data_IF_674006414092
#
_entry.id   IF_674006414092
#
_cell.length_a   1.000
_cell.length_b   1.000
_cell.length_c   1.000
_cell.angle_alpha   90.00
_cell.angle_beta   90.00
_cell.angle_gamma   90.00
#
_symmetry.space_group_name_H-M   'P 1'
#
loop_
_entity.id
_entity.type
_entity.pdbx_description
1 polymer ?
#
# COMPACT_ATOMS: atom_id res chain seq x y z
N UNK A 1 29.63 -4.40 21.39
CA UNK A 1 29.25 -4.98 20.39
C UNK A 1 28.17 -4.36 19.59
N UNK A 2 28.48 -3.72 18.46
CA UNK A 2 27.43 -3.08 17.90
C UNK A 2 26.03 -3.42 17.44
N UNK A 3 25.15 -2.88 17.58
CA UNK A 3 23.94 -4.09 17.37
C UNK A 3 23.44 -3.51 15.79
N UNK A 4 23.38 -4.00 14.77
CA UNK A 4 22.93 -3.49 13.34
C UNK A 4 21.08 -3.18 13.28
N UNK A 5 21.02 -1.84 12.79
CA UNK A 5 19.88 -1.69 13.19
C UNK A 5 18.72 -2.30 12.39
N UNK A 6 19.50 -3.42 11.41
CA UNK A 6 18.95 -4.35 10.39
C UNK A 6 19.84 -5.43 10.01
N UNK A 7 18.75 -6.94 10.44
CA UNK A 7 19.88 -8.33 10.02
C UNK A 7 18.75 -9.07 9.41
N UNK A 8 19.13 -8.83 8.19
CA UNK A 8 18.28 -10.28 7.38
C UNK A 8 19.02 -11.41 7.05
N UNK A 9 19.96 -11.56 7.80
CA UNK A 9 20.72 -12.90 7.83
C UNK A 9 20.51 -14.02 8.02
N UNK A 10 19.84 -13.63 9.80
CA UNK A 10 19.35 -14.79 10.31
C UNK A 10 17.77 -15.08 9.80
N UNK A 11 17.19 -14.43 9.37
CA UNK A 11 15.51 -14.49 8.38
C UNK A 11 16.06 -15.33 7.36
N UNK A 12 16.81 -15.20 6.01
CA UNK A 12 17.14 -15.59 5.21
C UNK A 12 17.76 -16.39 5.29
N UNK A 13 18.32 -17.10 5.98
CA UNK A 13 18.97 -18.53 6.78
C UNK A 13 18.18 -19.74 6.98
N UNK A 14 17.14 -19.51 7.39
CA UNK A 14 15.80 -20.02 7.48
C UNK A 14 15.08 -20.78 6.35
N UNK A 15 14.97 -19.93 5.47
CA UNK A 15 14.07 -19.70 3.85
C UNK A 15 15.18 -19.93 2.54
N UNK A 16 16.65 -19.94 3.19
CA UNK A 16 17.43 -19.90 1.88
C UNK A 16 16.93 -21.10 1.19
N UNK A 17 16.81 -22.25 1.14
CA UNK A 17 16.73 -23.44 0.73
C UNK A 17 15.42 -23.54 -0.61
N UNK A 18 14.13 -23.10 0.00
CA UNK A 18 13.26 -22.56 -0.38
C UNK A 18 13.38 -21.63 -1.53
N UNK A 19 13.68 -20.61 -1.16
CA UNK A 19 13.74 -19.55 -1.98
C UNK A 19 14.93 -20.35 -3.38
N UNK A 20 16.09 -20.66 -2.90
CA UNK A 20 16.79 -21.36 -3.87
C UNK A 20 16.13 -22.29 -5.14
N UNK A 21 15.78 -23.09 -4.49
CA UNK A 21 15.10 -24.06 -5.11
C UNK A 21 13.84 -23.43 -5.81
N UNK A 22 12.69 -22.24 -5.92
CA UNK A 22 11.90 -21.91 -6.18
C UNK A 22 12.63 -20.88 -7.40
N UNK A 23 13.56 -20.36 -7.23
CA UNK A 23 14.41 -19.39 -8.37
C UNK A 23 14.70 -20.35 -9.16
N UNK A 24 15.40 -21.41 -9.15
CA UNK A 24 15.42 -22.30 -9.86
C UNK A 24 14.97 -23.09 -10.88
N UNK A 25 13.77 -23.86 -10.24
CA UNK A 25 12.77 -23.89 -10.42
C UNK A 25 12.06 -22.63 -11.87
N UNK A 26 11.94 -21.38 -11.72
CA UNK A 26 11.89 -20.62 -13.10
C UNK A 26 12.90 -20.18 -13.53
N UNK A 27 13.82 -20.39 -13.55
CA UNK A 27 15.07 -20.83 -14.44
C UNK A 27 14.93 -21.85 -15.18
N UNK A 28 14.54 -23.21 -14.71
CA UNK A 28 14.40 -24.09 -15.13
C UNK A 28 13.52 -24.48 -16.31
N UNK A 29 12.30 -23.79 -16.00
CA UNK A 29 11.14 -23.90 -16.38
C UNK A 29 11.12 -22.51 -17.71
N UNK A 30 12.14 -21.58 -17.60
CA UNK A 30 12.30 -20.53 -18.47
C UNK A 30 10.95 -19.79 -18.14
N UNK A 31 10.81 -20.05 -17.63
CA UNK A 31 9.17 -19.41 -16.90
C UNK A 31 9.03 -17.39 -16.45
N UNK A 32 9.93 -16.97 -17.21
CA UNK A 32 10.34 -15.35 -16.61
C UNK A 32 9.22 -14.17 -17.04
N UNK A 33 8.19 -14.53 -17.51
CA UNK A 33 7.01 -13.31 -17.66
C UNK A 33 5.84 -14.28 -17.47
N UNK A 34 4.91 -13.02 -16.08
CA UNK A 34 3.65 -13.83 -16.31
C UNK A 34 3.82 -15.46 -15.60
N UNK A 35 4.57 -16.30 -15.30
CA UNK A 35 4.14 -17.40 -14.99
C UNK A 35 3.55 -18.12 -13.96
N UNK A 36 3.25 -19.31 -13.49
CA UNK A 36 3.21 -19.79 -12.67
C UNK A 36 2.72 -19.13 -11.17
N UNK A 37 4.25 -19.07 -10.95
CA UNK A 37 4.88 -18.30 -9.17
C UNK A 37 3.87 -16.82 -9.32
N UNK A 38 4.15 -16.40 -10.28
CA UNK A 38 3.32 -15.16 -10.10
C UNK A 38 1.90 -14.60 -9.87
N UNK A 39 1.15 -15.96 -10.39
CA UNK A 39 -0.08 -16.18 -9.81
C UNK A 39 -0.58 -16.75 -9.18
N UNK A 40 -0.03 -17.54 -8.20
CA UNK A 40 0.21 -18.33 -7.32
C UNK A 40 0.64 -17.23 -5.96
N UNK A 41 1.26 -16.13 -6.04
CA UNK A 41 1.57 -15.00 -5.35
C UNK A 41 0.33 -14.46 -4.66
N UNK A 42 -0.58 -14.01 -6.22
CA UNK A 42 -1.22 -13.14 -6.13
C UNK A 42 -2.50 -13.91 -5.39
N UNK A 43 -2.86 -14.64 -5.89
CA UNK A 43 -3.74 -16.06 -4.97
C UNK A 43 -3.51 -15.84 -3.14
N UNK A 44 -2.23 -16.08 -3.26
CA UNK A 44 -1.60 -16.04 -1.73
C UNK A 44 -2.01 -14.66 -1.09
N UNK A 45 -1.61 -13.34 -1.38
CA UNK A 45 -1.84 -12.11 -1.25
C UNK A 45 -3.31 -11.89 -1.04
N UNK A 46 -4.11 -12.24 -2.31
CA UNK A 46 -5.34 -12.09 -2.20
C UNK A 46 -5.81 -12.70 -0.86
N UNK A 47 -5.66 -13.80 -0.67
CA UNK A 47 -6.00 -14.72 0.39
C UNK A 47 -5.75 -14.05 1.57
N UNK A 48 -5.06 -13.51 2.03
CA UNK A 48 -3.78 -13.02 3.08
C UNK A 48 -4.50 -11.81 3.26
N UNK A 49 -4.89 -11.02 2.57
CA UNK A 49 -5.62 -9.66 2.52
C UNK A 49 -7.12 -10.22 2.68
N UNK A 50 -7.63 -10.71 2.57
CA UNK A 50 -8.75 -10.79 2.20
C UNK A 50 -9.47 -9.50 1.10
N UNK A 51 -8.79 -9.50 0.22
CA UNK A 51 -8.95 -9.05 -0.74
C UNK A 51 -9.48 -9.82 -1.91
N UNK A 52 -10.32 -9.34 -3.11
CA UNK A 52 -11.39 -10.23 -4.01
C UNK A 52 -10.02 -10.52 -5.24
N UNK A 53 -9.02 -9.47 -5.33
CA UNK A 53 -8.01 -10.03 -6.09
C UNK A 53 -6.63 -8.81 -6.03
N UNK A 54 -5.51 -9.39 -6.32
CA UNK A 54 -4.33 -8.72 -6.22
C UNK A 54 -3.57 -8.97 -7.40
N UNK A 55 -2.66 -8.04 -7.72
CA UNK A 55 -2.39 -7.90 -9.04
C UNK A 55 -0.67 -7.79 -8.89
N UNK A 56 0.31 -8.44 -9.36
CA UNK A 56 1.71 -8.40 -9.05
C UNK A 56 1.98 -7.27 -10.43
N UNK A 57 3.06 -6.30 -9.79
CA UNK A 57 3.61 -5.46 -10.67
C UNK A 57 5.01 -5.13 -9.76
N UNK A 58 6.02 -4.67 -10.69
CA UNK A 58 7.60 -4.45 -10.41
C UNK A 58 7.99 -3.75 -9.14
N UNK A 59 7.15 -3.14 -8.71
CA UNK A 59 7.44 -2.59 -7.10
C UNK A 59 6.04 -1.99 -6.52
N UNK A 60 6.29 -1.55 -5.17
CA UNK A 60 5.51 -0.80 -4.51
C UNK A 60 5.16 0.89 -5.23
N UNK A 61 5.92 1.72 -5.57
CA UNK A 61 6.41 2.39 -6.59
C UNK A 61 5.39 2.31 -7.74
N UNK A 62 5.72 1.64 -8.92
CA UNK A 62 4.55 1.36 -9.37
C UNK A 62 2.71 0.46 -9.46
N UNK A 63 2.81 -0.04 -7.99
CA UNK A 63 1.55 -0.12 -7.87
C UNK A 63 0.87 1.40 -6.98
N UNK A 64 1.44 2.03 -6.29
CA UNK A 64 0.86 3.25 -6.19
C UNK A 64 0.46 4.07 -7.36
N UNK A 65 1.24 3.77 -8.96
CA UNK A 65 0.96 4.59 -9.62
C UNK A 65 -0.21 3.94 -11.06
N UNK A 66 -0.01 2.59 -10.98
CA UNK A 66 -0.78 1.79 -11.33
C UNK A 66 -2.12 2.05 -10.58
N UNK A 67 -2.39 2.45 -9.49
CA UNK A 67 -3.75 2.69 -8.48
C UNK A 67 -4.06 4.04 -9.02
N UNK A 68 -3.12 4.84 -8.66
CA UNK A 68 -3.99 6.08 -9.41
C UNK A 68 -3.79 6.22 -10.76
N UNK A 69 -3.60 5.25 -12.19
CA UNK A 69 -3.85 5.23 -13.05
C UNK A 69 -4.97 4.69 -13.21
N UNK A 70 -5.84 3.48 -12.21
CA UNK A 70 -7.15 3.00 -12.75
C UNK A 70 -7.79 3.41 -11.95
N UNK A 71 -8.07 4.70 -10.88
CA UNK A 71 -9.19 5.60 -10.90
C UNK A 71 -8.87 7.06 -11.95
N UNK A 72 -8.30 6.78 -13.04
CA UNK A 72 -8.54 8.19 -13.65
C UNK A 72 -7.34 9.81 -13.37
N UNK A 73 -6.77 9.56 -12.41
CA UNK A 73 -5.83 10.84 -11.75
C UNK A 73 -5.32 11.31 -12.59
N UNK A 74 -5.05 12.74 -12.94
CA UNK A 74 -4.36 12.83 -13.91
C UNK A 74 -4.01 14.94 -13.73
N UNK A 75 -3.67 15.70 -14.63
CA UNK A 75 -3.29 16.79 -14.56
C UNK A 75 -4.82 17.52 -14.11
N UNK A 76 -4.45 18.97 -13.26
CA UNK A 76 -5.88 19.00 -12.80
C UNK A 76 -6.23 18.11 -11.64
N UNK A 77 -5.93 17.33 -11.31
CA UNK A 77 -6.48 16.40 -9.76
C UNK A 77 -5.88 16.86 -8.50
N UNK A 78 -6.37 16.33 -8.32
CA UNK A 78 -5.62 16.52 -6.67
C UNK A 78 -5.65 14.94 -5.80
N UNK A 79 -4.88 14.69 -4.82
CA UNK A 79 -4.72 13.45 -4.62
C UNK A 79 -4.21 14.09 -2.65
N UNK A 80 -5.10 13.67 -1.74
CA UNK A 80 -4.52 13.88 -0.23
C UNK A 80 -3.70 12.96 0.19
N UNK A 81 -2.79 13.39 0.90
CA UNK A 81 -1.85 12.15 1.60
C UNK A 81 -1.18 13.02 2.46
N UNK A 82 0.21 12.57 3.30
CA UNK A 82 1.09 13.14 4.08
C UNK A 82 2.16 13.13 4.04
N UNK A 83 2.95 14.12 4.42
CA UNK A 83 4.11 14.36 3.91
C UNK A 83 5.59 13.35 4.79
N UNK A 84 4.82 12.86 6.10
CA UNK A 84 5.35 12.02 6.50
C UNK A 84 5.14 10.52 6.09
N UNK A 85 6.17 10.11 4.88
CA UNK A 85 5.74 8.70 4.13
C UNK A 85 6.80 8.80 3.55
N UNK A 86 7.68 7.76 2.46
CA UNK A 86 8.19 7.48 1.58
C UNK A 86 7.89 7.67 0.28
N UNK A 87 9.21 8.63 -0.05
CA UNK A 87 8.79 9.37 -1.70
C UNK A 87 8.27 9.30 -2.61
N UNK A 88 7.97 7.45 -2.40
CA UNK A 88 7.38 7.33 -3.67
C UNK A 88 5.48 7.95 -4.05
N UNK A 89 5.11 7.82 -2.49
CA UNK A 89 3.56 8.15 -2.54
C UNK A 89 3.39 9.57 -2.94
N UNK A 90 4.26 10.49 -3.01
CA UNK A 90 4.04 11.92 -3.92
C UNK A 90 5.23 12.12 -4.83
N UNK A 91 5.90 11.32 -5.27
CA UNK A 91 5.95 11.12 -6.14
C UNK A 91 5.32 10.37 -7.54
N UNK A 92 4.37 9.58 -7.22
CA UNK A 92 3.86 8.83 -8.03
C UNK A 92 2.61 10.31 -8.75
N UNK A 93 2.28 10.72 -7.47
CA UNK A 93 0.75 11.60 -7.59
C UNK A 93 1.41 12.55 -8.83
N UNK A 94 2.93 12.77 -8.47
CA UNK A 94 3.50 13.92 -9.62
C UNK A 94 3.74 13.65 -10.86
N UNK A 95 3.90 11.97 -10.74
CA UNK A 95 3.87 11.13 -11.86
C UNK A 95 3.07 11.08 -12.90
N UNK A 96 2.01 11.15 -12.27
CA UNK A 96 0.42 11.42 -13.21
C UNK A 96 -0.09 13.09 -13.31
N UNK A 97 1.05 13.85 -13.08
CA UNK A 97 0.62 15.21 -13.18
C UNK A 97 -0.63 15.52 -12.17
N UNK A 98 -1.07 15.22 -11.02
CA UNK A 98 -2.26 15.30 -10.66
C UNK A 98 -1.12 16.28 -9.11
N UNK A 99 -1.29 16.90 -8.67
CA UNK A 99 -1.49 18.19 -7.24
C UNK A 99 -1.23 17.17 -6.28
N UNK A 100 -0.52 16.82 -5.36
CA UNK A 100 -0.40 16.26 -4.13
C UNK A 100 -0.71 17.56 -3.14
N UNK A 101 -1.64 16.96 -2.13
CA UNK A 101 -2.47 17.74 -1.09
C UNK A 101 -1.88 17.35 0.05
N UNK A 102 -0.93 17.98 1.26
CA UNK A 102 -0.18 17.50 2.19
C UNK A 102 -1.18 17.92 3.39
N UNK A 103 -1.70 16.77 4.30
CA UNK A 103 -2.15 17.36 5.74
C UNK A 103 -1.18 16.33 6.75
N UNK A 104 -1.60 16.70 8.05
CA UNK A 104 -0.76 16.55 8.88
C UNK A 104 -0.75 15.00 9.36
N UNK A 105 0.17 13.97 9.82
CA UNK A 105 -0.22 13.39 11.05
C UNK A 105 -0.61 13.44 12.31
N UNK A 106 -1.06 12.34 12.80
CA UNK A 106 -1.24 12.36 14.33
C UNK A 106 -0.21 12.03 14.92
N UNK A 107 0.87 13.18 15.89
CA UNK A 107 1.64 12.46 16.50
C UNK A 107 2.34 11.02 17.39
N UNK A 108 1.37 10.98 17.75
CA UNK A 108 1.11 9.38 18.54
C UNK A 108 0.75 8.13 17.50
N UNK A 109 0.42 8.28 16.56
CA UNK A 109 0.52 7.01 15.68
C UNK A 109 1.00 7.15 14.47
N UNK A 110 1.71 8.38 13.94
CA UNK A 110 2.37 8.31 12.50
C UNK A 110 1.31 8.43 11.28
N UNK A 111 0.56 8.03 11.51
CA UNK A 111 -0.74 7.75 10.45
C UNK A 111 -1.51 9.62 10.16
N UNK A 112 -1.71 9.86 9.24
CA UNK A 112 -2.39 10.65 8.72
C UNK A 112 -4.00 11.20 9.41
N UNK A 113 -3.94 12.37 9.92
CA UNK A 113 -5.64 12.56 10.63
C UNK A 113 -6.55 12.43 9.57
N UNK A 114 -7.94 11.84 9.97
CA UNK A 114 -9.10 11.86 9.17
C UNK A 114 -9.34 13.04 8.76
N UNK A 115 -9.75 13.80 10.36
CA UNK A 115 -9.94 15.62 10.12
C UNK A 115 -9.75 16.23 8.85
N UNK A 116 -8.00 15.95 9.28
CA UNK A 116 -6.95 17.32 8.15
C UNK A 116 -7.26 16.83 6.74
N UNK A 117 -7.56 15.36 6.82
CA UNK A 117 -7.71 15.08 5.28
C UNK A 117 -8.92 15.04 4.77
N UNK A 118 -10.04 14.80 5.05
CA UNK A 118 -11.59 15.51 5.21
C UNK A 118 -11.46 16.64 5.07
N UNK A 119 -11.25 18.01 5.75
CA UNK A 119 -11.36 18.84 5.48
C UNK A 119 -10.29 20.11 3.73
N UNK A 120 -9.31 18.87 3.74
CA UNK A 120 -8.50 18.83 2.82
C UNK A 120 -9.35 18.47 1.41
N UNK A 121 -10.28 17.81 1.22
CA UNK A 121 -11.06 17.94 0.20
C UNK A 121 -11.54 18.72 -0.90
N UNK A 122 -11.34 18.52 -2.22
CA UNK A 122 -12.26 19.92 -3.10
C UNK A 122 -12.94 18.93 -4.16
N UNK A 123 -13.41 19.61 -5.25
CA UNK A 123 -14.17 19.23 -6.13
C UNK A 123 -13.21 18.91 -6.76
N UNK A 124 -11.95 18.62 -6.92
CA UNK A 124 -10.86 18.32 -7.89
C UNK A 124 -9.93 16.88 -7.13
N UNK A 125 -10.42 16.75 -5.59
CA UNK A 125 -9.74 15.39 -5.43
C UNK A 125 -10.39 13.77 -5.93
N UNK A 126 -9.73 13.53 -5.87
CA UNK A 126 -9.57 12.29 -6.84
C UNK A 126 -9.38 10.80 -6.00
N UNK A 127 -8.27 10.77 -5.20
CA UNK A 127 -8.43 10.01 -4.09
C UNK A 127 -7.46 10.36 -3.09
N UNK A 128 -7.55 9.45 -1.90
CA UNK A 128 -7.02 10.07 -0.62
C UNK A 128 -5.72 8.48 -0.17
N UNK A 129 -4.55 8.84 -0.32
CA UNK A 129 -3.56 7.82 0.02
C UNK A 129 -2.99 7.90 1.71
N UNK A 130 -3.49 7.27 2.89
CA UNK A 130 -2.96 7.06 4.28
C UNK A 130 -1.76 5.91 3.93
N UNK A 131 -0.80 6.49 4.62
CA UNK A 131 0.11 5.53 4.62
C UNK A 131 0.14 4.32 5.99
N UNK A 132 0.22 2.75 6.17
CA UNK A 132 0.49 2.37 7.26
C UNK A 132 1.78 2.03 7.56
N UNK A 133 2.33 3.21 7.94
CA UNK A 133 3.57 3.76 8.19
C UNK A 133 3.88 2.76 9.47
N UNK A 134 5.27 2.32 9.70
CA UNK A 134 5.48 1.32 10.89
C UNK A 134 5.04 -0.08 10.74
N UNK A 135 3.61 -0.80 9.79
CA UNK A 135 3.05 -1.78 10.15
C UNK A 135 1.56 -1.35 10.58
N UNK A 136 1.29 -0.14 11.11
CA UNK A 136 0.07 0.35 12.03
C UNK A 136 -0.75 0.88 10.64
N UNK A 137 -1.84 -0.11 10.83
CA UNK A 137 -3.17 0.62 9.24
C UNK A 137 -4.12 1.99 9.88
N UNK A 138 -3.55 2.55 8.86
CA UNK A 138 -4.52 3.82 9.23
C UNK A 138 -5.65 3.73 9.54
N UNK A 139 -6.28 5.25 9.82
CA UNK A 139 -7.82 4.98 10.35
C UNK A 139 -8.44 4.81 8.90
N UNK A 140 -8.83 4.20 8.19
CA UNK A 140 -9.48 4.20 6.69
C UNK A 140 -10.91 4.28 6.72
N UNK A 141 -11.61 3.51 8.36
CA UNK A 141 -12.80 4.13 8.39
C UNK A 141 -13.75 5.01 8.50
N UNK A 142 -12.96 6.01 9.26
CA UNK A 142 -12.77 7.08 9.62
C UNK A 142 -13.16 8.24 8.31
N UNK A 143 -11.51 8.10 7.79
CA UNK A 143 -11.45 8.79 6.65
C UNK A 143 -12.38 8.39 5.47
N UNK A 144 -12.98 6.81 5.23
CA UNK A 144 -14.33 7.22 4.21
C UNK A 144 -15.35 7.48 5.23
N UNK A 145 -15.67 7.55 6.32
CA UNK A 145 -17.31 8.24 7.20
C UNK A 145 -16.90 9.72 6.96
N UNK A 146 -16.12 10.75 7.13
CA UNK A 146 -15.66 12.27 6.86
C UNK A 146 -15.29 12.49 5.30
N UNK A 147 -14.98 11.53 4.55
CA UNK A 147 -14.74 12.21 3.11
C UNK A 147 -15.33 10.85 2.43
N UNK A 148 -17.02 10.93 1.96
CA UNK A 148 -17.44 10.08 1.12
C UNK A 148 -17.44 9.77 0.44
N UNK A 149 -17.50 8.86 -0.60
CA UNK A 149 -17.41 8.78 -1.93
C UNK A 149 -15.80 9.38 -2.41
N UNK A 150 -15.12 9.65 -1.62
CA UNK A 150 -13.55 9.63 -2.43
C UNK A 150 -12.56 8.44 -1.93
N UNK A 151 -12.45 8.01 -3.41
CA UNK A 151 -11.74 6.42 -2.90
C UNK A 151 -10.27 6.54 -2.32
N UNK A 152 -10.20 5.64 -1.44
CA UNK A 152 -8.72 5.77 -0.78
C UNK A 152 -7.91 4.67 -1.22
N UNK A 153 -6.75 4.96 -1.46
CA UNK A 153 -5.72 3.93 -1.71
C UNK A 153 -4.61 4.08 -0.73
N UNK A 154 -4.51 2.00 -0.15
CA UNK A 154 -3.94 2.61 1.08
C UNK A 154 -2.81 1.93 1.05
N UNK A 155 -1.63 2.83 1.14
CA UNK A 155 -0.70 2.05 0.97
C UNK A 155 0.49 1.46 2.12
N UNK A 156 -0.32 0.25 2.20
CA UNK A 156 0.07 -1.11 2.85
C UNK A 156 1.88 -1.31 2.38
N UNK A 157 2.72 -1.03 2.37
CA UNK A 157 3.82 -1.39 1.53
C UNK A 157 4.71 -2.07 3.06
N UNK A 158 4.49 -1.15 3.98
CA UNK A 158 5.01 -1.55 5.45
C UNK A 158 3.86 -2.97 6.48
N UNK A 159 2.70 -3.24 6.23
CA UNK A 159 1.65 -3.13 6.91
C UNK A 159 1.19 -4.79 6.94
N UNK A 160 1.87 -5.74 5.56
CA UNK A 160 1.21 -6.85 5.39
C UNK A 160 1.85 -8.07 6.23
N UNK A 161 0.27 -8.25 6.34
CA UNK A 161 -0.31 -9.19 7.38
C UNK A 161 -0.68 -8.79 8.66
N UNK A 162 -0.96 -7.15 8.98
CA UNK A 162 -1.11 -6.61 9.94
C UNK A 162 -2.59 -6.35 10.15
N UNK A 163 -3.52 -6.87 10.71
CA UNK A 163 -5.28 -6.55 11.63
C UNK A 163 -5.07 -5.28 12.05
N UNK A 164 -6.56 -4.78 12.16
CA UNK A 164 -7.16 -3.70 12.74
C UNK A 164 -8.11 -4.30 13.46
N UNK A 165 -9.04 -3.83 14.57
CA UNK A 165 -10.77 -3.99 14.99
C UNK A 165 -11.20 -2.57 14.14
N UNK A 166 -12.10 -2.94 13.41
CA UNK A 166 -12.96 -2.12 12.75
C UNK A 166 -14.55 -2.47 12.74
N UNK A 167 -15.38 -1.76 13.49
CA UNK A 167 -16.76 -2.12 14.01
C UNK A 167 -17.28 -3.47 14.09
N UNK A 168 -15.92 -3.94 15.31
CA UNK A 168 -15.77 -4.99 16.20
C UNK A 168 -15.36 -5.75 15.59
N UNK A 169 -15.31 -6.22 14.09
CA UNK A 169 -14.18 -7.08 13.08
C UNK A 169 -13.05 -6.94 12.70
N UNK A 170 -12.41 -7.95 12.87
CA UNK A 170 -10.77 -7.88 12.98
C UNK A 170 -10.60 -8.23 10.89
N UNK A 171 -10.07 -6.90 10.79
CA UNK A 171 -9.54 -6.10 9.26
C UNK A 171 -8.33 -6.63 8.85
N UNK A 172 -7.70 -7.03 7.59
CA UNK A 172 -6.53 -6.96 7.63
C UNK A 172 -5.93 -6.27 6.48
N UNK A 173 -4.82 -5.28 6.47
CA UNK A 173 -4.12 -4.43 5.77
C UNK A 173 -4.54 -4.63 4.01
N UNK A 174 -4.94 -3.74 3.77
CA UNK A 174 -5.29 -3.88 2.06
C UNK A 174 -6.88 -4.03 1.59
N UNK A 175 -7.54 -4.73 3.55
CA UNK A 175 -9.18 -5.26 2.93
C UNK A 175 -10.24 -4.21 2.81
N UNK A 176 -10.23 -2.96 3.35
CA UNK A 176 -10.96 -2.36 3.55
C UNK A 176 -10.55 -0.70 2.47
N UNK A 177 -9.90 -0.53 1.90
CA UNK A 177 -9.52 0.60 0.96
C UNK A 177 -9.90 0.40 -0.38
N UNK A 178 -10.37 1.27 -1.47
CA UNK A 178 -10.88 1.10 -2.87
C UNK A 178 -9.78 0.13 -2.88
N UNK A 179 -8.34 0.61 -3.07
CA UNK A 179 -7.38 -0.63 -3.86
C UNK A 179 -6.41 -0.54 -2.03
N UNK A 180 -5.74 -1.54 -1.96
CA UNK A 180 -4.32 -1.60 -0.74
C UNK A 180 -3.10 -1.94 -1.60
#
# INVERSE_FOLDING_TARGET
MAVPLLDLRAQHARIRESVVAAMMKVVDDQAFILGAPVSALEADVSALSRTKYAVGCASGTDALLLALKALDVGPGDEVVTTPFTFFATAGTIHNVGARTVFVDIDPKTFNIRPDLAAAAVTKKTKAIIPVDLFGQIAPLEEIQRLAPGVPVIEDAAQSIGARRKIGGAWRMAGECATIG
#
